data_IF_509659688254
#
_entry.id   IF_509659688254
#
_cell.length_a   1.000
_cell.length_b   1.000
_cell.length_c   1.000
_cell.angle_alpha   90.00
_cell.angle_beta   90.00
_cell.angle_gamma   90.00
#
_symmetry.space_group_name_H-M   'P 1'
#
loop_
_entity.id
_entity.type
_entity.pdbx_description
1 polymer ?
#
# COMPACT_ATOMS: atom_id res chain seq x y z
N UNK A 1 53.43 -14.92 30.01
CA UNK A 1 52.42 -13.77 29.91
C UNK A 1 51.72 -13.74 28.14
N UNK A 2 52.42 -14.31 27.15
CA UNK A 2 52.08 -14.36 25.64
C UNK A 2 50.99 -15.53 25.12
N UNK A 3 50.93 -16.72 25.76
CA UNK A 3 50.04 -17.82 25.69
C UNK A 3 48.85 -17.36 26.13
N UNK A 4 48.40 -16.25 27.13
CA UNK A 4 47.16 -15.80 27.74
C UNK A 4 46.35 -14.87 26.79
N UNK A 5 47.68 -13.77 25.83
CA UNK A 5 46.99 -13.67 25.00
C UNK A 5 46.35 -14.03 23.80
N UNK A 6 47.38 -15.31 22.89
CA UNK A 6 46.94 -16.16 22.08
C UNK A 6 45.34 -16.77 22.46
N UNK A 7 45.35 -17.03 23.47
CA UNK A 7 43.73 -18.13 23.91
C UNK A 7 43.04 -16.99 24.02
N UNK A 8 42.95 -15.43 24.29
CA UNK A 8 42.18 -14.35 24.22
C UNK A 8 41.65 -14.30 22.54
N UNK A 9 42.62 -14.24 22.05
CA UNK A 9 42.40 -13.43 20.38
C UNK A 9 41.55 -14.70 20.12
N UNK A 10 41.95 -15.70 20.25
CA UNK A 10 41.16 -17.33 19.69
C UNK A 10 39.53 -16.78 19.86
N UNK A 11 39.37 -16.80 20.90
CA UNK A 11 38.22 -16.95 21.99
C UNK A 11 37.20 -15.80 21.33
N UNK A 12 37.95 -14.69 20.88
CA UNK A 12 37.38 -13.52 20.61
C UNK A 12 37.11 -13.64 19.18
N UNK A 13 38.01 -14.35 18.45
CA UNK A 13 37.57 -14.97 16.78
C UNK A 13 36.49 -15.62 16.89
N UNK A 14 36.76 -16.71 17.68
CA UNK A 14 35.47 -17.92 17.28
C UNK A 14 34.16 -17.13 18.11
N UNK A 15 34.16 -16.51 18.81
CA UNK A 15 32.99 -15.81 19.93
C UNK A 15 32.62 -14.93 18.31
N UNK A 16 33.00 -13.90 17.98
CA UNK A 16 32.65 -13.25 17.21
C UNK A 16 31.81 -13.99 15.62
N UNK A 17 32.66 -15.26 15.30
CA UNK A 17 31.89 -15.84 14.25
C UNK A 17 30.85 -17.10 14.56
N UNK A 18 30.99 -17.55 15.29
CA UNK A 18 29.55 -17.88 15.90
C UNK A 18 28.70 -16.85 15.98
N UNK A 19 28.67 -15.78 17.23
CA UNK A 19 27.54 -14.74 16.98
C UNK A 19 27.43 -14.44 16.05
N UNK A 20 28.15 -14.04 15.15
CA UNK A 20 27.51 -13.50 13.99
C UNK A 20 26.65 -14.45 12.99
N UNK A 21 27.08 -15.89 13.21
CA UNK A 21 26.05 -16.90 12.49
C UNK A 21 25.10 -16.93 13.23
N UNK A 22 24.83 -16.79 14.86
CA UNK A 22 23.73 -17.17 15.45
C UNK A 22 22.43 -15.90 15.33
N UNK A 23 23.50 -14.78 14.87
CA UNK A 23 22.56 -13.77 14.95
C UNK A 23 21.74 -13.25 13.45
N UNK A 24 22.22 -13.92 12.49
CA UNK A 24 22.52 -14.32 11.22
C UNK A 24 21.32 -15.35 10.74
N UNK A 25 21.32 -16.49 11.75
CA UNK A 25 20.77 -17.72 11.68
C UNK A 25 19.06 -17.53 12.21
N UNK A 26 19.27 -16.89 13.31
CA UNK A 26 17.56 -15.98 13.95
C UNK A 26 17.16 -14.70 13.78
N UNK A 27 18.26 -13.80 13.27
CA UNK A 27 17.12 -12.99 12.49
C UNK A 27 17.70 -12.86 11.06
N UNK A 28 18.39 -13.23 10.48
CA UNK A 28 18.64 -12.96 8.77
C UNK A 28 18.63 -13.81 8.22
N UNK A 29 17.45 -14.95 8.74
CA UNK A 29 17.18 -16.11 7.42
C UNK A 29 15.97 -15.72 7.20
N UNK A 30 15.76 -15.33 6.02
CA UNK A 30 14.99 -15.21 5.13
C UNK A 30 14.09 -16.69 5.69
N UNK A 31 12.65 -16.57 5.87
CA UNK A 31 12.35 -17.88 6.28
C UNK A 31 11.49 -18.21 4.40
N UNK A 32 12.18 -19.44 3.76
CA UNK A 32 11.67 -19.72 2.94
C UNK A 32 10.05 -19.80 2.98
N UNK A 33 9.48 -19.05 2.64
CA UNK A 33 7.87 -18.68 1.93
C UNK A 33 7.65 -19.92 1.41
N UNK A 34 6.58 -20.50 1.56
CA UNK A 34 6.42 -21.68 1.58
C UNK A 34 5.73 -21.73 -0.11
N UNK A 35 6.56 -22.31 -1.59
CA UNK A 35 6.07 -21.78 -2.68
C UNK A 35 3.98 -21.75 -2.52
N UNK A 36 3.62 -20.79 -3.13
CA UNK A 36 1.98 -20.49 -3.03
C UNK A 36 1.58 -21.69 -4.24
N UNK A 37 1.79 -22.53 -4.14
CA UNK A 37 1.27 -23.62 -5.48
C UNK A 37 -0.22 -23.88 -5.41
N UNK A 38 -0.56 -23.76 -4.32
CA UNK A 38 -1.83 -23.47 -4.11
C UNK A 38 -2.30 -22.29 -4.93
N UNK A 39 -3.10 -22.46 -6.53
CA UNK A 39 -4.09 -21.40 -7.02
C UNK A 39 -5.03 -21.34 -6.46
N UNK A 40 -5.34 -20.18 -5.55
CA UNK A 40 -6.19 -19.44 -4.79
C UNK A 40 -6.96 -19.35 -6.04
N UNK A 41 -8.29 -20.33 -6.02
CA UNK A 41 -9.20 -20.35 -6.80
C UNK A 41 -10.63 -19.60 -6.26
N UNK A 42 -10.43 -19.20 -5.17
CA UNK A 42 -11.15 -18.05 -4.39
C UNK A 42 -11.34 -16.81 -4.70
N UNK A 43 -11.75 -16.06 -5.41
CA UNK A 43 -11.89 -14.80 -5.47
C UNK A 43 -11.29 -13.97 -4.63
N UNK A 44 -10.26 -13.14 -5.45
CA UNK A 44 -9.27 -12.53 -4.21
C UNK A 44 -10.51 -11.95 -3.08
N UNK A 45 -9.75 -11.86 -1.75
CA UNK A 45 -10.87 -10.38 -0.80
C UNK A 45 -11.22 -9.66 -1.32
N UNK A 46 -12.38 -9.16 -0.64
CA UNK A 46 -13.21 -7.83 -1.16
C UNK A 46 -12.62 -6.56 -0.44
N UNK A 47 -11.45 -6.47 -0.90
CA UNK A 47 -10.13 -5.60 -0.55
C UNK A 47 -10.60 -4.68 -1.86
N UNK A 48 -10.17 -3.18 -1.07
CA UNK A 48 -10.75 -1.84 -2.10
C UNK A 48 -9.40 -2.27 -2.99
N UNK A 49 -9.44 -2.04 -4.25
CA UNK A 49 -8.23 -2.08 -5.67
C UNK A 49 -7.17 -0.95 -4.79
N UNK A 50 -7.51 0.45 -4.72
CA UNK A 50 -6.56 0.95 -4.17
C UNK A 50 -5.91 0.49 -2.88
N UNK A 51 -6.83 -0.06 -1.72
CA UNK A 51 -5.84 -0.41 -0.51
C UNK A 51 -4.83 -1.79 -1.14
N UNK A 52 -5.32 -2.70 -2.09
CA UNK A 52 -4.32 -3.72 -2.36
C UNK A 52 -3.11 -3.14 -2.76
N UNK A 53 -3.15 -1.77 -4.09
CA UNK A 53 -2.00 -1.46 -4.29
C UNK A 53 -1.20 -1.06 -3.37
N UNK A 54 -1.70 -0.15 -2.30
CA UNK A 54 -1.61 0.41 -1.06
C UNK A 54 -0.49 -0.44 -0.56
N UNK A 55 -0.82 -1.77 -0.38
CA UNK A 55 -0.25 -2.68 0.60
C UNK A 55 1.07 -3.54 -0.36
N UNK A 56 0.71 -3.70 -1.63
CA UNK A 56 1.80 -3.70 -2.34
C UNK A 56 2.75 -2.92 -2.50
N UNK A 57 2.73 -1.57 -2.82
CA UNK A 57 3.65 -0.45 -2.73
C UNK A 57 3.78 -0.27 -1.67
N UNK A 58 3.02 -0.24 -0.31
CA UNK A 58 4.08 -0.19 0.88
C UNK A 58 3.56 1.56 1.00
N UNK A 59 3.38 1.78 0.10
CA UNK A 59 2.85 3.55 0.08
C UNK A 59 1.89 4.02 -0.51
N UNK A 60 1.31 5.07 -0.54
CA UNK A 60 0.16 5.73 -0.96
C UNK A 60 0.91 5.93 -2.58
N UNK A 61 0.18 5.66 -3.61
CA UNK A 61 0.54 6.24 -4.85
C UNK A 61 -0.67 6.38 -5.75
N UNK A 62 -0.39 7.11 -7.10
CA UNK A 62 -1.73 7.97 -7.85
C UNK A 62 -1.71 6.64 -8.25
N UNK A 63 -1.33 5.07 -8.62
CA UNK A 63 -1.87 4.52 -9.00
C UNK A 63 -2.92 3.90 -8.52
N UNK A 64 -2.98 3.99 -7.23
CA UNK A 64 -3.63 2.87 -6.44
C UNK A 64 -5.11 4.25 -5.89
N UNK A 65 -4.93 5.52 -5.69
CA UNK A 65 -5.96 6.39 -6.14
C UNK A 65 -6.85 6.10 -7.22
N UNK A 66 -5.99 5.89 -8.55
CA UNK A 66 -6.38 5.57 -9.80
C UNK A 66 -7.49 4.42 -9.70
N UNK A 67 -7.07 3.45 -8.97
CA UNK A 67 -7.87 2.36 -8.78
C UNK A 67 -8.72 2.42 -7.76
N UNK A 68 -8.99 3.51 -6.96
CA UNK A 68 -10.00 4.10 -6.29
C UNK A 68 -10.97 4.20 -6.76
N UNK A 69 -10.54 5.63 -8.08
CA UNK A 69 -11.33 5.84 -9.14
C UNK A 69 -12.24 4.79 -10.18
N UNK A 70 -11.49 3.91 -10.22
CA UNK A 70 -12.24 2.59 -11.18
C UNK A 70 -13.25 1.85 -9.83
N UNK A 71 -12.83 1.81 -8.56
CA UNK A 71 -13.59 1.57 -8.17
C UNK A 71 -15.01 1.84 -7.43
N UNK A 72 -14.43 3.43 -7.12
CA UNK A 72 -16.22 4.25 -7.31
C UNK A 72 -17.10 3.77 -8.92
N UNK A 73 -16.23 3.46 -9.92
CA UNK A 73 -17.31 3.11 -11.40
C UNK A 73 -17.29 1.94 -11.23
N UNK A 74 -16.94 1.01 -9.81
CA UNK A 74 -17.53 -0.54 -9.77
C UNK A 74 -19.32 -0.55 -8.95
N UNK A 75 -18.48 0.73 -8.43
CA UNK A 75 -19.77 0.75 -7.24
C UNK A 75 -21.19 1.52 -7.51
N UNK A 76 -20.94 1.54 -8.94
CA UNK A 76 -22.03 2.44 -9.61
C UNK A 76 -22.09 3.86 -9.61
N UNK A 77 -21.30 4.42 -8.72
CA UNK A 77 -21.19 5.78 -8.17
C UNK A 77 -20.39 6.72 -9.60
N UNK A 78 -19.71 5.95 -10.20
CA UNK A 78 -19.12 6.67 -11.52
C UNK A 78 -19.15 6.35 -12.82
N UNK A 79 -19.47 6.66 -13.81
CA UNK A 79 -19.10 6.10 -14.99
C UNK A 79 -17.94 6.39 -15.75
N UNK A 80 -16.88 5.63 -15.96
CA UNK A 80 -15.66 5.70 -16.93
C UNK A 80 -15.91 5.04 -18.32
N UNK A 81 -15.61 5.75 -18.97
CA UNK A 81 -15.03 5.06 -20.97
C UNK A 81 -13.79 5.47 -21.39
N UNK A 82 -13.71 4.81 -21.79
CA UNK A 82 -12.40 4.95 -22.49
C UNK A 82 -11.98 5.15 -23.87
N UNK A 83 -13.00 5.48 -24.79
CA UNK A 83 -13.04 4.77 -26.27
C UNK A 83 -12.04 6.17 -27.20
N UNK A 84 -12.47 7.27 -26.13
CA UNK A 84 -11.72 8.28 -27.05
C UNK A 84 -11.04 8.94 -25.67
N UNK A 85 -10.23 8.32 -25.04
CA UNK A 85 -9.43 8.97 -23.64
C UNK A 85 -10.73 8.84 -22.17
N UNK A 86 -9.75 9.21 -21.60
CA UNK A 86 -10.79 8.88 -20.57
C UNK A 86 -11.56 9.75 -19.51
N UNK A 87 -13.12 9.34 -20.38
CA UNK A 87 -14.09 9.68 -19.72
C UNK A 87 -14.79 9.98 -18.28
N UNK A 88 -15.16 10.93 -17.38
CA UNK A 88 -15.37 10.49 -16.84
C UNK A 88 -17.45 11.29 -16.35
N UNK A 89 -18.60 10.61 -16.02
CA UNK A 89 -19.55 10.55 -15.64
C UNK A 89 -19.93 11.25 -14.29
N UNK A 90 -20.70 11.18 -13.67
CA UNK A 90 -21.41 11.18 -12.23
C UNK A 90 -22.60 10.38 -12.68
N UNK A 91 -22.66 9.92 -11.93
CA UNK A 91 -24.14 8.57 -11.87
C UNK A 91 -24.64 8.62 -10.28
N UNK A 92 -24.35 9.27 -9.25
CA UNK A 92 -24.83 9.63 -7.82
C UNK A 92 -25.28 11.31 -7.23
N UNK A 93 -26.14 11.70 -7.14
CA UNK A 93 -26.86 12.91 -6.80
C UNK A 93 -26.03 13.14 -5.53
N UNK A 94 -26.05 12.54 -4.33
CA UNK A 94 -25.39 12.87 -3.07
C UNK A 94 -24.27 12.97 -2.93
N UNK A 95 -23.55 13.76 -1.59
CA UNK A 95 -22.64 13.24 -0.87
C UNK A 95 -22.60 11.95 -0.36
N UNK A 96 -21.64 11.68 -0.03
CA UNK A 96 -21.55 10.23 0.60
C UNK A 96 -21.05 10.23 2.39
N UNK A 97 -22.24 9.61 2.78
CA UNK A 97 -21.32 9.49 4.26
C UNK A 97 -20.69 8.50 4.71
N UNK A 98 -19.29 8.85 6.01
CA UNK A 98 -18.64 7.29 6.18
C UNK A 98 -19.60 6.47 6.93
N UNK A 99 -18.77 5.24 6.31
CA UNK A 99 -19.74 4.16 6.84
C UNK A 99 -21.62 3.56 5.94
N UNK A 100 -21.35 4.48 4.81
CA UNK A 100 -23.06 4.38 4.00
C UNK A 100 -22.55 2.94 3.38
N UNK A 101 -23.68 2.58 2.88
CA UNK A 101 -23.30 1.06 2.18
C UNK A 101 -23.99 1.62 0.79
N UNK A 102 -23.97 1.13 -0.29
CA UNK A 102 -24.29 1.27 -1.31
C UNK A 102 -25.05 -0.28 -2.02
N UNK A 103 -26.02 -0.71 -2.73
CA UNK A 103 -26.15 -1.47 -3.81
C UNK A 103 -25.29 -1.58 -5.32
N UNK A 104 -24.49 -2.56 -5.03
CA UNK A 104 -23.67 -2.24 -6.09
C UNK A 104 -24.55 -2.69 -7.51
N UNK A 105 -24.02 -2.76 -8.60
CA UNK A 105 -24.86 -3.20 -10.25
C UNK A 105 -25.07 -4.85 -10.28
N UNK A 106 -24.25 -5.29 -9.43
CA UNK A 106 -24.42 -6.79 -9.20
C UNK A 106 -25.39 -7.04 -8.10
N UNK A 107 -26.02 -6.59 -7.18
CA UNK A 107 -27.03 -6.12 -6.26
C UNK A 107 -26.79 -6.99 -5.05
N UNK A 108 -24.92 -6.66 -4.50
CA UNK A 108 -24.15 -7.07 -3.44
C UNK A 108 -24.48 -5.58 -2.40
N UNK A 109 -24.72 -5.53 -1.47
CA UNK A 109 -24.37 -4.22 -0.33
C UNK A 109 -23.25 -4.32 -0.15
N UNK A 110 -22.24 -2.97 -0.43
CA UNK A 110 -21.11 -2.74 -0.14
C UNK A 110 -21.24 -1.95 1.10
N UNK A 111 -20.42 -1.69 1.45
CA UNK A 111 -19.47 -0.65 2.86
C UNK A 111 -18.84 0.35 2.15
N UNK A 112 -18.77 1.31 1.47
CA UNK A 112 -18.28 2.35 1.36
C UNK A 112 -16.59 2.56 1.86
N UNK A 113 -15.61 1.95 1.52
CA UNK A 113 -14.63 2.53 1.98
C UNK A 113 -14.17 4.04 2.17
N UNK A 114 -13.69 4.63 3.40
CA UNK A 114 -13.94 5.84 3.84
C UNK A 114 -13.17 6.75 2.52
N UNK A 115 -11.68 6.43 1.91
CA UNK A 115 -11.10 6.91 0.90
C UNK A 115 -11.79 7.15 0.27
N UNK A 116 -13.06 6.59 -0.11
CA UNK A 116 -13.32 6.38 -1.96
C UNK A 116 -14.62 7.52 -1.40
N UNK A 117 -15.28 7.42 0.19
CA UNK A 117 -15.97 8.16 0.31
C UNK A 117 -15.59 10.13 0.15
N UNK A 118 -14.51 9.90 0.54
CA UNK A 118 -13.35 11.45 0.43
C UNK A 118 -13.35 11.68 -0.76
N UNK A 119 -12.72 10.73 -1.69
CA UNK A 119 -12.18 10.85 -3.19
C UNK A 119 -13.98 11.47 -3.90
N UNK A 120 -15.04 10.78 -3.83
CA UNK A 120 -15.91 11.40 -4.41
C UNK A 120 -16.79 12.31 -3.97
N UNK A 121 -16.40 12.74 -2.68
CA UNK A 121 -17.36 14.31 -2.48
C UNK A 121 -16.05 15.45 -2.80
N UNK A 122 -14.46 15.12 -3.10
CA UNK A 122 -14.35 16.17 -3.45
C UNK A 122 -14.08 16.48 -4.63
N UNK A 123 -14.40 15.36 -5.76
CA UNK A 123 -14.43 15.37 -7.35
C UNK A 123 -15.79 15.89 -7.52
N UNK A 124 -16.92 15.32 -6.43
CA UNK A 124 -18.51 15.65 -7.29
C UNK A 124 -18.77 16.94 -7.67
N UNK A 125 -17.79 17.94 -6.98
CA UNK A 125 -18.66 19.24 -7.80
C UNK A 125 -18.20 19.54 -9.06
N UNK A 126 -16.91 19.05 -9.49
CA UNK A 126 -16.38 19.30 -11.17
C UNK A 126 -17.10 18.09 -11.86
N UNK A 127 -17.31 16.86 -11.43
CA UNK A 127 -18.46 15.91 -12.39
C UNK A 127 -19.75 15.90 -12.43
N UNK A 128 -20.49 16.33 -13.81
CA UNK A 128 -21.58 16.61 -13.84
C UNK A 128 -22.04 15.45 -14.14
N UNK A 129 -23.23 15.51 -14.13
CA UNK A 129 -24.23 13.96 -14.20
C UNK A 129 -24.76 14.03 -15.45
N UNK A 130 -24.97 15.47 -16.19
CA UNK A 130 -25.98 15.61 -17.24
C UNK A 130 -24.66 15.13 -19.04
N UNK A 131 -23.35 15.59 -18.84
CA UNK A 131 -22.50 15.12 -19.32
C UNK A 131 -21.33 14.54 -19.17
N UNK A 132 -20.64 13.80 -20.04
CA UNK A 132 -19.34 13.31 -19.63
C UNK A 132 -17.88 14.29 -19.72
N UNK A 133 -17.36 13.98 -19.38
CA UNK A 133 -16.28 14.92 -19.22
C UNK A 133 -14.77 13.97 -19.03
N UNK A 134 -13.59 14.88 -19.62
CA UNK A 134 -12.64 14.12 -19.51
C UNK A 134 -11.43 14.64 -18.07
N UNK A 135 -11.01 13.36 -18.01
CA UNK A 135 -9.83 13.37 -16.36
C UNK A 135 -9.19 14.43 -16.78
N UNK A 136 -8.80 15.09 -17.63
CA UNK A 136 -7.77 15.91 -17.96
C UNK A 136 -8.01 17.20 -17.66
N UNK A 137 -9.70 17.64 -17.70
CA UNK A 137 -10.25 18.43 -17.02
C UNK A 137 -10.60 18.76 -15.70
N UNK A 138 -9.89 18.04 -14.84
CA UNK A 138 -10.12 18.01 -13.58
C UNK A 138 -9.01 17.61 -13.20
N UNK A 139 -8.26 17.05 -13.50
CA UNK A 139 -6.56 16.89 -13.24
C UNK A 139 -6.01 18.03 -12.17
N UNK A 140 -6.32 19.02 -12.11
CA UNK A 140 -5.56 19.94 -10.93
C UNK A 140 -6.40 19.60 -9.54
N UNK A 141 -8.04 19.91 -9.77
CA UNK A 141 -8.43 19.19 -8.55
C UNK A 141 -8.48 18.03 -7.76
N UNK A 142 -8.34 16.58 -8.61
CA UNK A 142 -7.84 15.88 -8.72
C UNK A 142 -6.50 15.34 -7.43
N UNK A 143 -5.29 16.20 -8.15
CA UNK A 143 -4.04 16.29 -7.67
C UNK A 143 -3.94 17.19 -5.99
N UNK A 144 -5.10 18.13 -6.41
CA UNK A 144 -5.49 18.30 -4.73
C UNK A 144 -5.75 17.54 -3.76
N UNK A 145 -6.43 17.17 -3.89
CA UNK A 145 -7.47 16.05 -3.49
C UNK A 145 -6.87 14.76 -2.85
N UNK A 146 -5.57 14.10 -3.93
CA UNK A 146 -4.35 13.38 -3.15
C UNK A 146 -3.72 12.88 -1.75
N UNK A 147 -3.57 14.58 -1.05
CA UNK A 147 -3.40 14.04 -0.16
C UNK A 147 -4.09 13.85 1.26
N UNK A 148 -5.21 14.12 1.05
CA UNK A 148 -6.18 13.81 1.89
C UNK A 148 -6.57 12.27 1.70
N UNK A 149 -6.97 11.84 0.68
CA UNK A 149 -7.14 10.57 0.42
C UNK A 149 -5.97 9.44 0.77
N UNK A 150 -4.68 10.16 0.55
CA UNK A 150 -3.52 9.23 1.22
C UNK A 150 -3.70 9.06 2.91
N UNK A 151 -4.08 9.83 3.13
CA UNK A 151 -3.94 9.92 4.84
C UNK A 151 -5.07 8.92 4.98
N UNK A 152 -6.37 8.59 4.71
CA UNK A 152 -7.09 8.08 4.96
C UNK A 152 -6.82 6.29 4.50
N UNK A 153 -6.12 6.54 2.98
CA UNK A 153 -5.51 5.01 3.06
C UNK A 153 -4.58 4.47 3.76
N UNK A 154 -3.56 5.49 4.20
CA UNK A 154 -2.86 4.83 5.23
C UNK A 154 -3.35 4.34 6.33
N UNK A 155 -4.78 4.94 7.01
CA UNK A 155 -5.59 4.96 8.29
C UNK A 155 -5.63 3.54 7.73
N UNK A 156 -6.76 3.46 6.62
CA UNK A 156 -7.39 2.10 6.53
C UNK A 156 -6.49 1.01 6.20
N UNK A 157 -4.74 0.96 5.89
CA UNK A 157 -4.33 0.00 6.13
C UNK A 157 -3.25 -0.20 7.08
N UNK A 158 -3.67 0.48 8.37
CA UNK A 158 -3.10 0.29 9.95
C UNK A 158 -3.52 -1.34 9.96
N UNK A 159 -4.66 -1.85 9.51
CA UNK A 159 -5.23 -2.78 10.29
C UNK A 159 -4.33 -4.35 9.60
N UNK A 160 -3.67 -3.73 8.55
CA UNK A 160 -3.18 -4.81 7.74
C UNK A 160 -1.42 -5.17 8.15
N UNK A 161 -1.21 -3.53 9.15
CA UNK A 161 0.47 -3.90 9.20
C UNK A 161 0.54 -4.04 10.86
N UNK A 162 0.88 -5.35 11.39
CA UNK A 162 1.74 -5.76 12.65
C UNK A 162 2.42 -4.45 12.87
N UNK A 163 3.55 -4.14 12.37
CA UNK A 163 4.63 -3.05 12.15
C UNK A 163 4.21 -2.21 10.79
N UNK A 164 5.01 -0.71 10.63
CA UNK A 164 5.18 0.07 9.13
C UNK A 164 6.47 -0.22 8.96
N UNK A 165 6.59 -1.47 7.40
CA UNK A 165 7.73 -1.80 6.71
C UNK A 165 8.71 -1.15 6.76
N UNK A 166 8.11 0.01 6.72
CA UNK A 166 9.49 1.41 7.01
C UNK A 166 10.66 1.10 8.15
N UNK A 167 9.76 0.46 9.24
CA UNK A 167 10.68 1.38 10.55
C UNK A 167 11.46 -0.09 10.53
N UNK A 168 10.78 -1.09 10.08
CA UNK A 168 11.90 -2.61 9.92
C UNK A 168 13.13 -2.13 8.77
N UNK A 169 12.59 -1.67 7.41
CA UNK A 169 13.73 -1.40 6.80
C UNK A 169 14.82 -0.59 7.08
N UNK A 170 14.56 0.23 7.86
CA UNK A 170 15.31 1.61 8.36
C UNK A 170 16.29 0.81 9.37
N UNK A 171 15.85 0.07 10.21
CA UNK A 171 16.57 -0.79 11.57
C UNK A 171 17.92 -1.69 10.76
N UNK A 172 17.32 -2.50 9.64
CA UNK A 172 18.69 -2.92 9.12
C UNK A 172 19.53 -2.60 7.78
N UNK A 173 18.93 -1.33 7.37
CA UNK A 173 19.64 -0.24 6.71
C UNK A 173 21.15 -0.01 7.97
N UNK A 174 20.46 0.58 9.13
CA UNK A 174 21.44 1.02 10.05
C UNK A 174 22.89 -0.07 9.87
N UNK A 175 22.17 -0.84 10.39
CA UNK A 175 23.18 -1.85 10.73
C UNK A 175 23.86 -2.36 9.00
N UNK A 176 23.29 -2.32 8.24
CA UNK A 176 23.93 -2.43 6.48
C UNK A 176 25.15 -1.45 6.45
N UNK A 177 24.65 -0.40 6.57
CA UNK A 177 25.52 0.69 6.56
C UNK A 177 27.26 0.66 7.41
N UNK A 178 26.61 0.50 8.58
CA UNK A 178 27.57 -0.22 9.76
C UNK A 178 29.04 -0.93 9.17
N UNK A 179 28.16 -1.92 8.56
CA UNK A 179 29.06 -3.25 7.68
C UNK A 179 29.77 -2.54 6.52
N UNK A 180 29.07 -1.97 5.66
CA UNK A 180 29.66 -1.56 4.27
C UNK A 180 30.86 -0.08 4.37
N UNK A 181 30.68 0.53 6.32
CA UNK A 181 31.64 1.44 6.00
C UNK A 181 33.33 0.95 6.54
N UNK A 182 33.33 -0.44 6.57
CA UNK A 182 34.47 -1.24 7.37
C UNK A 182 35.05 -1.66 5.64
N UNK A 183 34.72 -1.01 4.49
CA UNK A 183 35.41 -1.77 3.31
C UNK A 183 35.56 -1.08 2.15
N UNK A 184 36.02 0.21 2.87
CA UNK A 184 36.64 1.14 1.55
C UNK A 184 38.12 1.41 1.67
N UNK A 185 39.02 0.96 1.01
CA UNK A 185 40.41 1.67 1.75
C UNK A 185 40.97 2.80 0.80
#
# INVERSE_FOLDING_TARGET
>A
MQLWAGVAAAIILLGGLLGAWLVWYLWGRDTPTPPLTDYLSEAPSDLPPGIVAYLVDERPTAKGVLASLFHLARLGLLRINMAQGMVLQRNWKESLAKGQSVQTPEGKVIAIPDHLVILFNALRSRIPMDRPIHLSSISSEFQKTLPRVYLEMAEETTRFFNELPAAVRHRWLSIGQWLTRWRRP
#
